data_IF_036297605120
#
_entry.id   IF_036297605120
#
_cell.length_a   1.000
_cell.length_b   1.000
_cell.length_c   1.000
_cell.angle_alpha   90.00
_cell.angle_beta   90.00
_cell.angle_gamma   90.00
#
_symmetry.space_group_name_H-M   'P 1'
#
loop_
_entity.id
_entity.type
_entity.pdbx_description
1 polymer ?
#
# COMPACT_ATOMS: atom_id res chain seq x y z
N UNK A 1 7.32 -19.30 17.72
CA UNK A 1 6.98 -17.66 18.03
C UNK A 1 6.19 -17.26 18.50
N UNK A 2 5.52 -16.04 19.34
CA UNK A 2 4.56 -16.19 20.25
C UNK A 2 3.34 -15.55 19.80
N UNK A 3 2.32 -16.42 19.42
CA UNK A 3 1.21 -15.03 18.60
C UNK A 3 1.02 -13.76 20.08
N UNK A 4 0.76 -14.06 21.18
CA UNK A 4 0.72 -13.53 22.18
C UNK A 4 1.03 -11.78 21.88
N UNK A 5 2.40 -11.68 21.14
CA UNK A 5 2.87 -10.55 20.45
C UNK A 5 1.80 -9.68 19.51
N UNK A 6 1.29 -10.08 18.45
CA UNK A 6 0.38 -9.76 17.57
C UNK A 6 -1.16 -9.40 18.14
N UNK A 7 -1.22 -10.09 19.19
CA UNK A 7 -2.31 -9.92 20.03
C UNK A 7 -3.31 -8.69 20.06
N UNK A 8 -2.95 -7.06 20.05
CA UNK A 8 -3.57 -6.22 19.88
C UNK A 8 -3.64 -5.80 18.36
N UNK A 9 -2.71 -5.77 17.36
CA UNK A 9 -3.32 -6.16 16.30
C UNK A 9 -4.37 -6.77 15.76
N UNK A 10 -4.18 -7.81 16.24
CA UNK A 10 -5.21 -8.99 15.43
C UNK A 10 -6.69 -8.34 16.20
N UNK A 11 -6.57 -7.88 17.29
CA UNK A 11 -8.19 -7.43 18.05
C UNK A 11 -8.79 -6.55 17.45
N UNK A 12 -7.45 -4.92 17.24
CA UNK A 12 -7.68 -3.87 16.11
C UNK A 12 -8.38 -4.25 14.98
N UNK A 13 -7.67 -5.38 14.09
CA UNK A 13 -8.33 -5.35 12.93
C UNK A 13 -9.76 -6.50 12.99
N UNK A 14 -9.89 -7.23 13.83
CA UNK A 14 -11.33 -7.77 13.99
C UNK A 14 -12.33 -6.99 14.58
N UNK A 15 -12.63 -5.81 15.47
CA UNK A 15 -12.74 -5.33 15.56
C UNK A 15 -13.44 -4.40 14.45
N UNK A 16 -12.18 -3.32 13.87
CA UNK A 16 -12.74 -2.83 12.68
C UNK A 16 -13.63 -3.97 11.24
N UNK A 17 -12.83 -4.49 11.19
CA UNK A 17 -13.56 -5.93 9.84
C UNK A 17 -15.08 -5.86 10.86
N UNK A 18 -15.06 -6.06 11.69
CA UNK A 18 -16.51 -6.61 12.26
C UNK A 18 -17.11 -5.03 12.36
N UNK A 19 -16.92 -4.31 12.45
CA UNK A 19 -17.51 -2.83 12.63
C UNK A 19 -18.09 -2.76 10.83
N UNK A 20 -17.11 -3.11 10.44
CA UNK A 20 -17.28 -2.90 8.77
C UNK A 20 -18.23 -4.03 8.11
N UNK A 21 -18.28 -5.29 8.49
CA UNK A 21 -18.86 -6.21 8.12
C UNK A 21 -20.30 -6.69 8.72
N UNK A 22 -20.56 -6.50 9.65
CA UNK A 22 -21.59 -7.03 10.85
C UNK A 22 -22.86 -6.13 10.34
N UNK A 23 -22.99 -4.77 10.40
CA UNK A 23 -24.32 -3.95 9.74
C UNK A 23 -24.77 -4.15 8.40
N UNK A 24 -23.59 -4.83 7.62
CA UNK A 24 -24.12 -5.27 6.00
C UNK A 24 -24.77 -6.84 6.42
N UNK A 25 -24.83 -7.23 7.68
CA UNK A 25 -25.59 -9.10 7.42
C UNK A 25 -27.15 -8.94 7.31
N UNK A 26 -27.63 -7.88 8.15
CA UNK A 26 -28.67 -8.08 8.66
C UNK A 26 -29.53 -7.46 6.83
N UNK A 27 -28.84 -6.30 6.83
CA UNK A 27 -29.21 -5.55 5.48
C UNK A 27 -29.61 -6.30 4.18
N UNK A 28 -28.75 -7.53 4.18
CA UNK A 28 -28.35 -8.32 2.94
C UNK A 28 -30.26 -9.69 3.19
N UNK A 29 -30.49 -9.11 4.34
CA UNK A 29 -31.74 -10.52 4.23
C UNK A 29 -33.06 -9.58 4.18
N UNK A 30 -32.77 -8.20 4.29
CA UNK A 30 -33.97 -7.08 4.28
C UNK A 30 -34.19 -6.64 2.42
N UNK A 31 -32.75 -6.67 1.51
CA UNK A 31 -32.36 -6.46 0.63
C UNK A 31 -33.30 -7.43 -0.49
N UNK A 32 -34.71 -7.79 -0.35
CA UNK A 32 -35.32 -8.70 -1.02
C UNK A 32 -36.14 -7.61 -2.47
N UNK A 33 -35.02 -7.19 -3.08
CA UNK A 33 -35.62 -6.52 -4.50
C UNK A 33 -34.57 -5.60 -4.90
N UNK A 34 -34.27 -5.69 -6.04
CA UNK A 34 -33.24 -5.01 -6.90
C UNK A 34 -31.33 -5.45 -7.05
N UNK A 35 -31.39 -6.25 -7.69
CA UNK A 35 -29.94 -6.49 -7.81
C UNK A 35 -28.99 -5.66 -8.37
N UNK A 36 -28.78 -4.66 -7.76
CA UNK A 36 -27.72 -3.08 -8.87
C UNK A 36 -26.45 -3.49 -8.45
N UNK A 37 -25.80 -4.27 -9.16
CA UNK A 37 -24.47 -5.07 -9.19
C UNK A 37 -23.47 -3.96 -9.61
N UNK A 38 -23.24 -3.95 -8.83
CA UNK A 38 -21.80 -2.18 -8.73
C UNK A 38 -20.60 -2.71 -9.63
N UNK A 39 -19.80 -3.58 -10.05
CA UNK A 39 -18.82 -4.05 -10.70
C UNK A 39 -19.13 -5.32 -11.12
N UNK A 40 -18.62 -5.60 -13.06
CA UNK A 40 -18.68 -6.48 -13.54
C UNK A 40 -17.46 -7.52 -13.59
N UNK A 41 -16.78 -7.10 -12.21
CA UNK A 41 -15.33 -8.37 -11.80
C UNK A 41 -15.67 -8.92 -10.64
N UNK A 42 -16.41 -8.82 -9.83
CA UNK A 42 -17.06 -9.41 -8.90
C UNK A 42 -18.34 -10.74 -9.36
N UNK A 43 -18.22 -11.70 -9.12
CA UNK A 43 -19.56 -12.99 -8.88
C UNK A 43 -20.49 -13.00 -8.39
N UNK A 44 -20.82 -11.53 -7.77
CA UNK A 44 -21.89 -11.11 -7.09
C UNK A 44 -22.93 -10.54 -7.23
N UNK A 45 -24.13 -10.37 -7.14
CA UNK A 45 -25.31 -9.63 -7.76
C UNK A 45 -25.81 -8.92 -6.99
N UNK A 46 -25.72 -9.03 -5.43
CA UNK A 46 -25.86 -8.06 -4.67
C UNK A 46 -24.56 -7.17 -3.94
N UNK A 47 -25.27 -5.95 -4.02
CA UNK A 47 -24.18 -4.33 -3.60
C UNK A 47 -23.60 -4.74 -2.15
N UNK A 48 -24.29 -5.43 -1.50
CA UNK A 48 -23.58 -6.07 -0.09
C UNK A 48 -22.73 -7.01 -0.41
N UNK A 49 -22.94 -8.08 -0.96
CA UNK A 49 -22.10 -9.45 -0.86
C UNK A 49 -20.75 -8.42 -1.36
N UNK A 50 -20.91 -8.07 -2.61
CA UNK A 50 -19.76 -7.12 -3.37
C UNK A 50 -18.97 -6.09 -2.57
N UNK A 51 -19.26 -5.14 -1.88
CA UNK A 51 -18.71 -4.76 -0.29
C UNK A 51 -17.84 -5.50 0.27
N UNK A 52 -18.72 -6.52 0.85
CA UNK A 52 -18.11 -7.36 2.00
C UNK A 52 -16.78 -8.25 0.99
N UNK A 53 -16.87 -8.42 -0.24
CA UNK A 53 -16.10 -9.31 -0.74
C UNK A 53 -14.47 -7.96 -1.51
N UNK A 54 -15.02 -7.09 -1.25
CA UNK A 54 -14.18 -5.48 -2.03
C UNK A 54 -13.44 -5.79 -0.44
N UNK A 55 -13.55 -5.58 0.46
CA UNK A 55 -13.17 -5.54 1.97
C UNK A 55 -12.34 -7.00 2.54
N UNK A 56 -12.83 -8.32 1.99
CA UNK A 56 -11.81 -9.27 1.89
C UNK A 56 -10.83 -9.57 1.21
N UNK A 57 -11.01 -8.63 0.06
CA UNK A 57 -9.94 -9.02 -0.90
C UNK A 57 -8.71 -7.58 -0.83
N UNK A 58 -8.96 -6.67 0.18
CA UNK A 58 -8.15 -5.68 0.46
C UNK A 58 -6.86 -6.85 0.89
N UNK A 59 -6.92 -7.28 2.22
CA UNK A 59 -5.65 -8.22 2.77
C UNK A 59 -5.27 -9.11 1.75
N UNK A 60 -5.70 -9.90 1.07
CA UNK A 60 -5.56 -10.69 -0.03
C UNK A 60 -4.69 -9.83 -1.19
N UNK A 61 -5.20 -8.98 -1.49
CA UNK A 61 -4.26 -8.20 -2.50
C UNK A 61 -2.98 -7.73 -1.77
N UNK A 62 -3.03 -7.29 -0.69
CA UNK A 62 -1.71 -7.15 0.27
C UNK A 62 -0.84 -8.26 0.40
N UNK A 63 -1.62 -9.54 0.77
CA UNK A 63 -0.40 -10.69 0.40
C UNK A 63 0.48 -10.69 -0.67
N UNK A 64 -0.47 -10.52 -2.11
CA UNK A 64 0.11 -10.89 -3.01
C UNK A 64 0.74 -9.90 -3.41
N UNK A 65 0.54 -8.15 -3.25
CA UNK A 65 1.33 -6.99 -3.67
C UNK A 65 2.56 -7.78 -2.41
N UNK A 66 2.52 -7.54 -1.46
CA UNK A 66 3.60 -7.99 0.15
C UNK A 66 4.48 -8.60 -0.83
N UNK A 67 4.56 -9.59 -1.13
CA UNK A 67 5.26 -10.59 -0.95
C UNK A 67 5.99 -10.88 -2.64
N UNK A 68 5.15 -11.27 -3.55
CA UNK A 68 5.36 -11.69 -5.10
C UNK A 68 5.89 -10.36 -5.35
N UNK A 69 5.99 -9.37 -5.83
CA UNK A 69 6.75 -7.97 -6.32
C UNK A 69 8.21 -7.59 -5.00
N UNK A 70 7.92 -8.25 -3.99
CA UNK A 70 9.04 -8.33 -3.17
C UNK A 70 10.15 -9.26 -3.45
N UNK A 71 9.98 -10.26 -3.59
CA UNK A 71 11.00 -11.38 -4.18
C UNK A 71 11.59 -11.00 -5.42
N UNK A 72 10.51 -10.20 -6.50
CA UNK A 72 11.01 -9.81 -7.69
C UNK A 72 11.74 -8.73 -7.75
N UNK A 73 10.96 -7.95 -7.40
CA UNK A 73 11.70 -6.41 -7.82
C UNK A 73 12.91 -5.81 -6.73
N UNK A 74 12.79 -6.53 -5.60
CA UNK A 74 14.13 -6.33 -4.61
C UNK A 74 15.08 -6.09 -4.91
N UNK A 75 15.78 -7.57 -5.60
CA UNK A 75 17.29 -7.87 -6.25
C UNK A 75 17.50 -6.86 -7.45
N UNK A 76 16.52 -6.60 -8.19
CA UNK A 76 16.62 -5.70 -9.63
C UNK A 76 16.52 -4.42 -9.03
N UNK A 77 16.15 -3.73 -7.78
CA UNK A 77 16.16 -2.60 -7.31
C UNK A 77 17.76 -2.38 -6.93
N UNK A 78 17.77 -3.23 -6.23
CA UNK A 78 19.93 -3.33 -5.80
C UNK A 78 20.53 -3.43 -6.74
N UNK A 79 20.46 -3.99 -8.02
CA UNK A 79 20.87 -4.48 -9.00
C UNK A 79 20.93 -2.54 -9.98
N UNK A 80 19.84 -2.22 -10.52
CA UNK A 80 19.79 -0.94 -11.07
C UNK A 80 20.51 0.25 -10.12
N UNK A 81 20.11 0.68 -8.74
CA UNK A 81 20.94 1.52 -7.92
C UNK A 81 22.66 1.60 -7.93
N UNK A 82 22.52 0.42 -7.83
CA UNK A 82 24.07 -0.18 -7.92
C UNK A 82 24.80 0.35 -9.07
N UNK A 83 24.24 0.03 -10.24
CA UNK A 83 24.68 0.12 -11.18
C UNK A 83 24.69 1.48 -12.22
N UNK A 84 24.03 2.27 -11.64
CA UNK A 84 23.36 3.60 -11.80
C UNK A 84 23.40 4.70 -10.88
N UNK A 85 23.23 4.71 -9.91
CA UNK A 85 23.65 5.74 -8.78
C UNK A 85 24.75 5.59 -8.22
N UNK A 86 24.35 4.37 -7.50
CA UNK A 86 25.66 4.21 -6.80
C UNK A 86 26.84 3.37 -6.88
N UNK A 87 27.55 3.66 -8.49
CA UNK A 87 28.64 3.02 -9.29
C UNK A 87 29.94 3.70 -8.33
N UNK A 88 29.91 4.69 -7.70
CA UNK A 88 31.07 5.38 -7.45
C UNK A 88 30.67 5.03 -5.26
N UNK A 89 29.45 4.63 -5.28
CA UNK A 89 29.73 3.81 -3.53
C UNK A 89 29.80 3.14 -3.33
N UNK A 90 30.21 2.76 -1.87
CA UNK A 90 30.98 1.41 -0.90
C UNK A 90 29.86 1.00 -0.65
N UNK A 91 28.87 -0.07 -0.15
CA UNK A 91 28.21 -0.31 -0.19
C UNK A 91 28.86 -2.01 1.32
N UNK A 92 28.11 -2.19 2.02
CA UNK A 92 27.51 -3.14 3.02
C UNK A 92 26.34 -3.50 3.44
N UNK A 93 26.48 -5.01 4.51
CA UNK A 93 25.57 -5.36 5.35
C UNK A 93 25.54 -4.99 6.90
N UNK A 94 24.67 -4.07 7.35
CA UNK A 94 24.40 -3.95 8.55
C UNK A 94 23.24 -4.85 9.16
N UNK A 95 23.94 -5.17 10.11
CA UNK A 95 23.02 -6.52 11.03
C UNK A 95 21.72 -5.60 11.84
N UNK A 96 21.09 -5.85 11.92
CA UNK A 96 19.67 -5.02 12.47
C UNK A 96 18.59 -6.08 13.38
N UNK A 97 19.04 -6.32 15.00
CA UNK A 97 17.90 -6.74 15.57
C UNK A 97 15.98 -6.75 15.09
N UNK A 98 15.61 -7.67 15.21
CA UNK A 98 14.62 -8.08 15.35
C UNK A 98 13.21 -7.09 16.78
N UNK A 99 13.00 -6.23 16.58
CA UNK A 99 12.34 -5.33 17.71
C UNK A 99 11.76 -6.14 18.62
N UNK A 100 11.70 -6.15 19.54
CA UNK A 100 11.01 -7.12 21.12
C UNK A 100 9.42 -6.82 20.35
N UNK A 101 9.01 -5.71 20.69
CA UNK A 101 7.50 -5.04 20.37
C UNK A 101 7.29 -5.50 18.92
N UNK A 102 5.60 -5.42 18.52
CA UNK A 102 5.20 -5.44 17.11
C UNK A 102 4.71 -3.59 17.07
N UNK A 103 5.90 -2.77 15.92
CA UNK A 103 5.21 -1.20 15.96
C UNK A 103 4.93 -1.53 14.81
N UNK A 104 5.06 -2.58 14.03
CA UNK A 104 4.85 -2.45 12.09
C UNK A 104 3.27 -2.24 11.31
N UNK A 105 1.95 -1.66 12.51
CA UNK A 105 0.59 -1.47 11.80
C UNK A 105 0.98 -0.23 10.82
N UNK A 106 1.45 0.64 11.58
CA UNK A 106 2.17 2.35 10.53
C UNK A 106 2.67 1.76 9.45
N UNK A 107 3.34 0.41 9.44
CA UNK A 107 4.42 1.10 8.42
C UNK A 107 3.31 0.81 6.90
N UNK A 108 2.33 0.11 7.06
CA UNK A 108 0.48 0.37 6.27
C UNK A 108 0.40 1.55 5.64
N UNK A 109 0.52 2.50 6.29
CA UNK A 109 -0.10 4.16 6.22
C UNK A 109 0.39 4.23 4.90
N UNK A 110 1.77 4.57 4.39
CA UNK A 110 2.47 4.84 2.98
C UNK A 110 1.81 4.31 1.61
N UNK A 111 1.78 2.97 1.76
CA UNK A 111 1.01 1.83 0.91
C UNK A 111 -0.65 2.28 0.82
N UNK A 112 -1.25 2.56 2.13
CA UNK A 112 -2.56 3.03 2.07
C UNK A 112 -2.95 4.04 1.52
N UNK A 113 -2.05 5.33 1.23
CA UNK A 113 -2.13 6.34 0.94
C UNK A 113 -2.46 6.36 -0.45
N UNK A 114 -0.70 5.85 -0.81
CA UNK A 114 -0.99 5.26 -2.30
C UNK A 114 -2.02 4.54 -3.39
N UNK A 115 -2.45 3.28 -2.83
CA UNK A 115 -4.11 2.98 -3.01
C UNK A 115 -4.66 4.00 -3.18
N UNK A 116 -4.93 4.51 -1.66
CA UNK A 116 -6.30 5.63 -2.40
C UNK A 116 -5.88 6.40 -3.10
N UNK A 117 -4.47 6.72 -3.20
CA UNK A 117 -4.09 8.16 -4.67
C UNK A 117 -4.59 7.08 -5.90
N UNK A 118 -4.10 5.91 -6.12
CA UNK A 118 -4.34 5.32 -7.29
C UNK A 118 -5.92 5.10 -7.89
N UNK A 119 -6.51 4.62 -6.36
CA UNK A 119 -7.86 4.18 -6.66
C UNK A 119 -9.17 5.44 -7.05
N UNK A 120 -8.40 6.92 -6.58
CA UNK A 120 -9.12 8.45 -6.57
C UNK A 120 -8.65 8.69 -8.22
N UNK A 121 -7.50 8.29 -8.49
CA UNK A 121 -7.31 8.90 -10.33
C UNK A 121 -7.95 7.76 -11.36
N UNK A 122 -7.74 6.74 -11.11
CA UNK A 122 -8.68 5.81 -12.00
C UNK A 122 -10.09 5.69 -11.25
N UNK A 123 -10.78 6.00 -10.74
CA UNK A 123 -11.91 5.82 -10.10
C UNK A 123 -12.54 6.75 -11.03
N UNK A 124 -12.02 7.62 -11.69
CA UNK A 124 -12.97 9.38 -12.35
C UNK A 124 -11.86 9.04 -14.18
N UNK A 125 -11.62 7.54 -14.20
CA UNK A 125 -10.88 7.55 -15.70
C UNK A 125 -12.35 6.87 -16.51
N UNK A 126 -12.28 6.84 -17.83
CA UNK A 126 -12.81 6.14 -18.57
C UNK A 126 -12.76 4.54 -18.71
N UNK A 127 -11.85 4.26 -18.34
CA UNK A 127 -11.05 2.88 -17.96
C UNK A 127 -11.64 2.34 -16.58
N UNK A 128 -12.28 3.02 -15.80
CA UNK A 128 -13.43 3.07 -14.68
C UNK A 128 -14.78 2.85 -15.31
N UNK A 129 -15.32 4.03 -15.83
CA UNK A 129 -16.67 3.78 -16.39
C UNK A 129 -16.90 2.69 -16.97
N UNK A 130 -16.34 2.70 -18.30
CA UNK A 130 -16.41 1.51 -18.59
C UNK A 130 -15.99 0.13 -18.67
N UNK A 131 -15.02 -0.62 -17.68
CA UNK A 131 -14.57 -1.64 -17.30
C UNK A 131 -14.77 -2.10 -15.97
N UNK A 132 -14.84 -1.26 -15.16
CA UNK A 132 -15.16 -1.65 -13.79
C UNK A 132 -16.13 -1.11 -13.11
N UNK A 133 -17.33 -0.38 -13.85
CA UNK A 133 -18.40 -0.01 -13.08
C UNK A 133 -19.40 -0.80 -14.23
N UNK A 134 -20.06 -1.74 -13.39
CA UNK A 134 -21.35 -2.30 -14.20
C UNK A 134 -22.65 -1.50 -15.19
N UNK A 135 -22.76 -2.19 -16.17
CA UNK A 135 -23.57 -1.45 -16.83
C UNK A 135 -25.05 -0.78 -16.34
N UNK A 136 -25.24 -2.04 -15.61
CA UNK A 136 -26.79 -2.09 -14.87
C UNK A 136 -26.62 -0.88 -13.68
N UNK A 137 -25.75 -0.35 -13.21
CA UNK A 137 -25.21 0.91 -12.21
C UNK A 137 -25.74 1.76 -12.95
N UNK A 138 -25.08 2.23 -14.22
CA UNK A 138 -24.80 3.47 -14.95
C UNK A 138 -26.45 3.60 -15.63
N UNK A 139 -27.05 2.71 -15.90
CA UNK A 139 -28.41 2.57 -16.29
C UNK A 139 -29.71 3.04 -15.67
N UNK A 140 -29.33 3.01 -14.19
CA UNK A 140 -30.22 3.44 -13.16
C UNK A 140 -30.31 4.70 -12.20
N UNK A 141 -30.80 5.68 -13.11
CA UNK A 141 -31.16 6.92 -12.38
C UNK A 141 -30.06 7.89 -11.95
N UNK A 142 -29.93 8.15 -10.33
CA UNK A 142 -28.76 8.66 -10.13
C UNK A 142 -27.45 7.54 -10.25
N UNK A 143 -27.38 6.53 -10.61
CA UNK A 143 -25.99 5.84 -10.52
C UNK A 143 -24.99 6.24 -11.39
N UNK A 144 -25.50 7.38 -12.48
CA UNK A 144 -24.47 7.57 -13.57
C UNK A 144 -23.63 9.09 -12.83
N UNK A 145 -24.12 9.91 -11.79
CA UNK A 145 -23.80 10.67 -10.68
C UNK A 145 -22.81 9.90 -9.71
N UNK A 146 -22.87 8.80 -9.35
CA UNK A 146 -22.30 7.55 -8.85
C UNK A 146 -20.86 6.97 -8.78
N UNK A 147 -21.40 6.73 -10.49
CA UNK A 147 -19.78 5.77 -10.93
C UNK A 147 -18.75 6.11 -10.11
N UNK A 148 -18.17 7.33 -10.14
CA UNK A 148 -16.70 7.67 -9.42
C UNK A 148 -16.30 7.07 -8.34
N UNK A 149 -17.51 7.11 -7.48
CA UNK A 149 -17.44 6.62 -6.22
C UNK A 149 -16.93 4.93 -6.07
N UNK A 150 -18.32 4.24 -6.95
CA UNK A 150 -18.08 2.96 -7.18
C UNK A 150 -17.02 2.21 -7.68
N UNK A 151 -16.38 2.79 -8.98
CA UNK A 151 -15.20 2.78 -9.41
C UNK A 151 -14.12 2.67 -8.54
N UNK A 152 -13.61 3.77 -7.66
CA UNK A 152 -13.30 3.94 -6.88
C UNK A 152 -13.15 2.88 -5.58
N UNK A 153 -14.23 2.36 -4.96
CA UNK A 153 -14.53 1.66 -4.12
C UNK A 153 -14.22 0.03 -4.79
N UNK A 154 -14.21 -0.22 -5.98
CA UNK A 154 -14.15 -1.38 -6.75
C UNK A 154 -12.38 -1.70 -7.10
N UNK A 155 -11.63 -0.46 -7.27
CA UNK A 155 -10.53 -0.44 -7.51
C UNK A 155 -9.40 -0.58 -6.56
N UNK A 156 -9.93 -0.47 -4.96
CA UNK A 156 -9.55 -0.95 -3.88
C UNK A 156 -8.78 -1.76 -3.31
N UNK A 157 -8.73 -3.06 -3.96
CA UNK A 157 -8.30 -4.16 -3.32
C UNK A 157 -7.22 -4.77 -4.52
N UNK A 158 -6.97 -4.04 -5.73
CA UNK A 158 -6.41 -4.18 -7.03
C UNK A 158 -5.13 -3.44 -6.36
N UNK A 159 -5.26 -2.00 -6.24
CA UNK A 159 -5.00 -0.89 -5.84
C UNK A 159 -4.38 -1.28 -4.41
N UNK A 160 -4.36 -1.58 -3.53
CA UNK A 160 -3.90 -2.07 -2.44
C UNK A 160 -2.89 -3.17 -2.81
N UNK A 161 -3.01 -4.13 -3.85
CA UNK A 161 -1.95 -5.07 -3.90
C UNK A 161 -0.96 -4.45 -5.31
N UNK A 162 -0.85 -3.23 -5.54
CA UNK A 162 -0.18 -3.04 -6.54
C UNK A 162 0.66 -1.60 -5.85
N UNK A 163 0.14 -0.63 -4.56
CA UNK A 163 0.78 0.04 -3.78
C UNK A 163 1.64 -1.26 -2.64
N UNK A 164 1.53 -2.43 -1.85
CA UNK A 164 2.01 -3.06 -1.64
C UNK A 164 3.23 -3.39 -2.21
N UNK A 165 2.68 -3.67 -3.44
CA UNK A 165 3.87 -4.46 -4.34
C UNK A 165 5.30 -3.25 -4.74
N UNK A 166 4.79 -1.84 -4.27
CA UNK A 166 5.56 -0.82 -4.49
C UNK A 166 6.15 -0.73 -3.39
N UNK A 167 6.17 -1.19 -2.61
CA UNK A 167 6.51 -0.63 -1.24
C UNK A 167 7.25 -2.03 -0.41
N UNK A 168 7.23 -2.93 -1.10
CA UNK A 168 7.60 -4.32 -0.32
C UNK A 168 8.72 -4.92 -0.89
N UNK A 169 9.49 -4.41 -1.92
CA UNK A 169 10.80 -4.61 -2.66
C UNK A 169 11.98 -3.41 -1.77
N UNK A 170 11.20 -2.49 -1.07
CA UNK A 170 11.91 -1.49 -0.33
C UNK A 170 12.12 -1.92 0.90
N UNK A 171 11.03 -2.39 1.24
CA UNK A 171 10.87 -2.73 2.74
C UNK A 171 12.21 -4.17 3.07
N UNK A 172 11.96 -4.67 1.56
CA UNK A 172 12.90 -6.26 1.98
C UNK A 172 14.74 -5.47 1.82
N UNK A 173 14.80 -4.48 1.12
CA UNK A 173 16.15 -3.90 1.52
C UNK A 173 16.44 -3.15 2.38
N UNK A 174 15.27 -2.74 3.35
CA UNK A 174 15.33 -2.04 4.35
C UNK A 174 15.82 -3.87 5.65
N UNK A 175 14.91 -4.55 5.41
CA UNK A 175 15.07 -5.87 6.37
C UNK A 175 16.52 -6.42 6.17
N UNK A 176 16.82 -6.65 4.76
CA UNK A 176 17.84 -7.25 4.52
C UNK A 176 19.35 -5.83 5.47
N UNK A 177 19.13 -4.93 5.66
CA UNK A 177 19.96 -4.32 6.53
C UNK A 177 21.04 -3.21 4.82
N UNK A 178 20.78 -3.67 3.77
CA UNK A 178 21.51 -2.79 2.58
C UNK A 178 22.08 -1.29 2.71
N UNK A 179 23.63 -1.12 3.17
CA UNK A 179 23.70 0.14 3.07
C UNK A 179 25.08 0.85 2.15
N UNK A 180 24.60 1.81 2.08
CA UNK A 180 26.36 2.30 1.03
C UNK A 180 26.36 3.84 2.01
N UNK A 181 27.83 4.01 1.30
CA UNK A 181 28.53 5.23 1.58
C UNK A 181 28.95 5.71 0.58
N UNK A 182 29.20 7.20 0.42
CA UNK A 182 29.63 8.06 -0.79
C UNK A 182 31.19 8.33 -0.89
N UNK A 183 31.54 7.85 0.77
CA UNK A 183 33.34 8.38 0.93
C UNK A 183 34.15 7.81 0.40
N UNK A 184 34.20 7.26 -0.43
CA UNK A 184 35.33 7.50 -1.96
C UNK A 184 35.02 8.40 -2.61
N UNK A 185 33.73 8.63 -2.89
CA UNK A 185 33.28 9.91 -4.35
C UNK A 185 33.51 11.01 -3.52
N UNK A 186 32.96 11.44 -2.38
CA UNK A 186 33.23 12.80 -1.79
C UNK A 186 35.07 13.36 -1.26
N UNK A 187 36.23 11.85 -1.29
CA UNK A 187 37.27 12.23 -0.98
C UNK A 187 38.28 13.42 -0.80
N UNK A 188 37.72 13.98 -2.54
CA UNK A 188 38.52 15.61 -2.57
C UNK A 188 37.69 16.62 -2.47
N UNK A 189 36.82 16.21 -2.20
CA UNK A 189 35.28 17.31 -2.07
C UNK A 189 35.44 17.38 -0.35
N UNK A 190 34.72 18.85 -0.56
CA UNK A 190 33.81 19.48 0.93
C UNK A 190 32.24 18.79 1.21
N UNK A 191 31.78 18.18 0.20
CA UNK A 191 30.69 17.28 0.49
C UNK A 191 30.86 16.17 1.76
N UNK A 192 29.82 16.45 2.66
CA UNK A 192 29.77 15.35 3.89
C UNK A 192 30.17 13.60 3.23
N UNK A 193 30.74 13.12 4.31
CA UNK A 193 30.39 11.46 4.18
C UNK A 193 28.80 11.35 4.92
N UNK A 194 28.24 10.54 3.68
CA UNK A 194 26.83 9.99 4.14
C UNK A 194 26.96 8.68 4.07
N UNK A 195 26.53 8.18 5.09
CA UNK A 195 26.06 6.52 5.23
C UNK A 195 24.57 6.33 5.11
N UNK A 196 23.59 5.97 4.44
CA UNK A 196 22.03 5.58 4.16
C UNK A 196 22.20 4.20 4.14
N UNK A 197 21.18 3.99 4.68
CA UNK A 197 20.04 2.74 3.84
C UNK A 197 19.63 2.86 2.75
N UNK A 198 20.02 1.94 1.68
CA UNK A 198 19.50 1.86 0.44
C UNK A 198 17.73 1.50 0.32
N UNK A 199 17.29 0.68 0.96
CA UNK A 199 15.67 0.57 1.33
C UNK A 199 15.41 2.12 2.02
N UNK A 200 16.24 2.78 2.90
CA UNK A 200 15.86 4.15 3.50
C UNK A 200 15.76 5.11 2.03
N UNK A 201 16.27 5.00 1.24
CA UNK A 201 16.84 6.19 0.14
C UNK A 201 15.50 5.68 -0.83
N UNK A 202 14.83 4.53 -1.07
CA UNK A 202 13.67 4.62 -2.03
C UNK A 202 12.39 4.78 -0.91
N UNK A 203 12.71 4.14 0.02
CA UNK A 203 11.55 4.40 1.16
C UNK A 203 10.97 6.00 0.86
N UNK A 204 12.09 6.95 1.35
CA UNK A 204 11.93 8.32 1.60
C UNK A 204 11.51 9.32 0.10
N UNK A 205 11.72 8.48 -1.41
CA UNK A 205 10.85 8.64 -2.40
C UNK A 205 9.71 8.64 -2.05
N UNK A 206 9.25 7.35 -1.85
CA UNK A 206 7.94 6.55 -2.21
C UNK A 206 7.13 7.08 -1.54
N UNK A 207 7.38 7.64 0.19
CA UNK A 207 6.74 8.21 1.11
C UNK A 207 6.14 9.52 0.50
N UNK A 208 7.51 10.59 -0.16
CA UNK A 208 7.50 11.89 -0.54
C UNK A 208 5.71 11.85 -1.49
N UNK A 209 5.90 10.61 -2.80
CA UNK A 209 5.00 10.79 -3.37
C UNK A 209 4.19 10.10 -3.07
N UNK A 210 3.51 9.14 -2.07
CA UNK A 210 2.49 8.63 -1.54
C UNK A 210 1.56 9.78 -0.77
N UNK A 211 2.82 10.64 0.04
CA UNK A 211 1.88 11.26 0.71
C UNK A 211 1.40 12.96 -0.49
N UNK A 212 1.96 13.37 -1.11
CA UNK A 212 1.62 14.58 -1.62
C UNK A 212 0.91 14.08 -2.99
N UNK A 213 0.70 13.21 -3.65
CA UNK A 213 0.13 12.18 -4.58
C UNK A 213 -1.72 12.31 -4.37
N UNK A 214 -1.58 11.83 -2.76
CA UNK A 214 -3.02 11.40 -2.55
C UNK A 214 -3.79 12.95 -2.42
N UNK A 215 -2.86 13.50 -1.66
CA UNK A 215 -4.18 14.82 -1.49
C UNK A 215 -4.30 15.48 -2.85
N UNK A 216 -3.54 15.71 -4.37
CA UNK A 216 -3.70 15.95 -5.16
C UNK A 216 -5.33 15.43 -5.93
N UNK A 217 -4.20 14.11 -5.37
CA UNK A 217 -6.19 13.10 -6.27
C UNK A 217 -7.23 13.73 -5.33
N UNK A 218 -7.29 13.60 -4.24
CA UNK A 218 -7.98 13.85 -3.20
C UNK A 218 -9.10 14.92 -4.03
N UNK A 219 -7.84 15.98 -3.84
CA UNK A 219 -8.90 17.54 -4.63
C UNK A 219 -9.20 17.26 -6.10
N UNK A 220 -8.64 16.56 -6.79
CA UNK A 220 -9.34 16.73 -8.24
C UNK A 220 -10.77 15.62 -8.10
N UNK A 221 -10.59 14.66 -7.15
CA UNK A 221 -11.71 13.73 -6.96
C UNK A 221 -12.76 14.41 -7.01
N UNK A 222 -13.26 15.04 -5.50
CA UNK A 222 -13.18 16.30 -4.86
C UNK A 222 -13.81 16.84 -6.26
N UNK A 223 -13.43 17.91 -6.70
CA UNK A 223 -14.31 18.65 -7.41
C UNK A 223 -14.63 17.88 -8.84
N UNK A 224 -14.48 16.93 -9.18
CA UNK A 224 -15.03 15.88 -10.12
C UNK A 224 -16.76 15.74 -9.30
N UNK A 225 -16.55 15.37 -8.12
CA UNK A 225 -17.98 14.44 -7.29
C UNK A 225 -18.28 16.15 -7.67
N UNK A 226 -18.08 17.29 -6.92
CA UNK A 226 -18.64 18.73 -6.55
C UNK A 226 -19.45 18.93 -7.98
N UNK A 227 -18.90 19.01 -9.01
CA UNK A 227 -19.28 18.92 -10.83
C UNK A 227 -20.29 18.22 -10.72
N UNK A 228 -20.83 17.37 -10.68
CA UNK A 228 -21.85 15.69 -10.65
C UNK A 228 -22.93 16.19 -9.61
N UNK A 229 -22.76 16.74 -8.52
CA UNK A 229 -23.60 17.13 -7.13
C UNK A 229 -23.98 18.02 -7.29
N UNK A 230 -24.67 19.09 -7.55
CA UNK A 230 -24.91 20.16 -7.84
C UNK A 230 -26.13 20.49 -6.14
N UNK A 231 -26.32 19.50 -5.75
CA UNK A 231 -26.62 19.55 -4.20
C UNK A 231 -25.77 19.04 -3.20
N UNK A 232 -25.02 19.62 -2.32
CA UNK A 232 -24.05 19.61 -1.02
C UNK A 232 -24.73 18.87 -0.13
N UNK A 233 -26.54 18.61 0.16
CA UNK A 233 -27.16 18.21 0.82
C UNK A 233 -27.50 16.48 0.32
N UNK A 234 -26.76 16.05 -0.80
CA UNK A 234 -26.93 14.76 -0.87
C UNK A 234 -26.31 13.67 0.05
N UNK A 235 -26.98 12.54 0.22
CA UNK A 235 -25.99 11.78 1.29
C UNK A 235 -24.94 10.92 0.45
N UNK A 236 -25.13 10.98 -0.73
CA UNK A 236 -23.90 10.24 -1.42
C UNK A 236 -22.54 11.21 -1.07
N UNK A 237 -22.58 12.79 -1.24
CA UNK A 237 -21.51 13.54 -1.32
C UNK A 237 -21.24 13.57 -0.09
N UNK A 238 -22.09 13.91 1.16
CA UNK A 238 -21.61 13.51 2.91
C UNK A 238 -20.88 12.44 2.76
N UNK A 239 -21.35 11.15 2.38
CA UNK A 239 -20.68 10.14 2.75
C UNK A 239 -19.29 9.94 2.24
N UNK A 240 -19.36 10.56 0.88
CA UNK A 240 -17.63 10.12 -0.06
C UNK A 240 -16.85 11.59 1.12
N UNK A 241 -17.81 12.95 0.86
CA UNK A 241 -16.68 13.58 1.94
C UNK A 241 -16.28 13.32 3.06
N UNK A 242 -16.82 12.24 4.22
CA UNK A 242 -16.20 11.64 5.37
C UNK A 242 -15.84 10.39 5.03
N UNK A 243 -15.96 9.91 4.30
CA UNK A 243 -15.44 8.02 4.13
C UNK A 243 -14.31 8.66 3.31
N UNK A 244 -13.78 9.51 2.16
CA UNK A 244 -12.83 9.21 1.86
C UNK A 244 -11.71 9.24 2.07
N UNK A 245 -11.32 10.48 3.12
CA UNK A 245 -10.18 10.99 4.13
C UNK A 245 -10.21 9.97 5.21
N UNK A 246 -10.83 8.95 5.88
CA UNK A 246 -11.02 7.68 6.41
C UNK A 246 -10.50 6.54 5.71
N UNK A 247 -10.88 6.55 4.56
CA UNK A 247 -10.19 4.86 4.07
C UNK A 247 -8.44 4.91 3.65
N UNK A 248 -7.61 5.80 4.05
CA UNK A 248 -6.21 5.57 3.78
C UNK A 248 -5.94 4.62 5.27
N UNK A 249 -6.83 4.96 6.35
CA UNK A 249 -6.55 4.35 7.79
C UNK A 249 -7.65 3.20 7.78
N UNK A 250 -8.27 3.27 7.46
CA UNK A 250 -9.25 2.16 7.07
C UNK A 250 -8.57 0.74 6.60
N UNK A 251 -7.99 1.07 5.33
CA UNK A 251 -6.81 -0.08 4.30
C UNK A 251 -5.83 -0.23 5.30
N UNK A 252 -5.08 0.82 5.61
CA UNK A 252 -3.87 0.56 7.04
C UNK A 252 -4.49 -0.41 7.79
N UNK A 253 -5.30 -0.98 8.38
CA UNK A 253 -6.37 -1.65 9.19
C UNK A 253 -6.59 -2.94 8.46
N UNK A 254 -6.76 -3.26 7.76
CA UNK A 254 -7.62 -4.17 6.68
C UNK A 254 -6.30 -4.74 6.52
N UNK A 255 -4.70 -4.23 6.29
CA UNK A 255 -3.94 -5.10 5.95
C UNK A 255 -3.00 -5.48 7.00
N UNK A 256 -3.20 -5.03 8.26
CA UNK A 256 -2.52 -5.87 9.39
C UNK A 256 -2.35 -7.30 9.22
N UNK A 257 -3.11 -8.40 8.24
CA UNK A 257 -2.86 -9.80 8.71
C UNK A 257 -1.64 -9.70 7.61
N UNK A 258 -1.80 -9.18 6.78
CA UNK A 258 -0.18 -8.51 5.89
C UNK A 258 0.78 -8.65 6.37
N UNK A 259 1.02 -7.51 7.37
CA UNK A 259 2.14 -6.86 8.15
C UNK A 259 2.53 -7.44 9.13
N UNK A 260 1.56 -8.51 9.56
CA UNK A 260 1.96 -9.69 10.72
C UNK A 260 2.61 -10.46 9.76
N UNK A 261 2.17 -11.12 8.58
CA UNK A 261 3.04 -12.03 7.85
C UNK A 261 4.22 -11.48 7.29
N UNK A 262 4.40 -10.43 6.83
CA UNK A 262 5.93 -9.95 6.51
C UNK A 262 6.61 -9.88 7.77
N UNK A 263 6.33 -9.73 8.54
CA UNK A 263 7.00 -9.87 10.38
C UNK A 263 7.88 -11.32 10.81
N UNK A 264 6.55 -12.26 10.46
CA UNK A 264 6.93 -13.85 10.56
C UNK A 264 7.74 -14.33 9.28
N UNK A 265 7.50 -13.79 8.30
CA UNK A 265 8.48 -13.85 6.93
C UNK A 265 9.86 -13.30 7.06
N UNK A 266 10.38 -12.55 8.13
CA UNK A 266 11.17 -11.33 8.28
C UNK A 266 12.44 -12.46 7.52
N UNK A 267 12.88 -13.33 8.15
CA UNK A 267 14.17 -14.26 8.35
C UNK A 267 14.38 -14.81 6.91
N UNK A 268 13.38 -15.24 6.30
CA UNK A 268 13.97 -16.11 4.86
C UNK A 268 14.17 -14.95 4.11
N UNK A 269 13.58 -13.88 4.47
CA UNK A 269 13.23 -12.32 3.15
C UNK A 269 14.76 -11.69 2.91
N UNK A 270 15.28 -11.86 4.85
CA UNK A 270 16.44 -11.37 5.29
C UNK A 270 17.86 -12.11 4.18
N UNK A 271 17.38 -13.71 4.70
CA UNK A 271 18.41 -13.84 3.89
C UNK A 271 18.61 -14.10 2.33
N UNK A 272 17.44 -14.26 2.00
CA UNK A 272 17.03 -13.86 0.30
C UNK A 272 18.17 -13.44 -0.25
N UNK A 273 17.52 -11.61 0.12
CA UNK A 273 18.51 -10.77 -0.30
C UNK A 273 19.71 -10.44 0.42
N UNK A 274 20.26 -10.97 1.34
CA UNK A 274 21.47 -11.26 1.58
C UNK A 274 22.50 -12.16 0.86
N UNK A 275 22.02 -13.22 0.03
CA UNK A 275 22.79 -13.97 -0.35
C UNK A 275 22.52 -12.99 -1.96
N UNK A 276 21.49 -12.68 -2.37
CA UNK A 276 21.74 -11.72 -3.76
C UNK A 276 23.01 -10.61 -3.95
N UNK A 277 22.27 -10.05 -2.39
CA UNK A 277 23.55 -9.11 -2.34
C UNK A 277 24.96 -9.38 -2.33
N UNK A 278 25.33 -10.38 -2.08
CA UNK A 278 26.70 -11.21 -2.03
C UNK A 278 26.93 -11.27 -3.09
N UNK A 279 26.16 -11.85 -4.15
CA UNK A 279 26.41 -12.20 -5.09
C UNK A 279 26.69 -10.73 -6.13
N UNK A 280 26.43 -10.01 -5.76
CA UNK A 280 27.16 -8.45 -6.43
C UNK A 280 27.96 -8.03 -5.71
N UNK A 281 28.51 -9.18 -5.42
CA UNK A 281 29.57 -8.46 -4.26
C UNK A 281 30.12 -7.33 -2.58
N UNK A 282 28.97 -7.89 -2.51
CA UNK A 282 28.11 -6.93 -1.00
C UNK A 282 28.38 -7.63 -0.16
N UNK A 283 29.10 -7.82 0.69
CA UNK A 283 29.61 -8.30 1.94
C UNK A 283 30.38 -8.12 3.53
N UNK A 284 29.75 -8.26 4.17
CA UNK A 284 30.69 -7.11 5.44
C UNK A 284 30.28 -6.11 6.25
N UNK A 285 29.60 -5.81 7.72
CA UNK A 285 30.03 -4.37 7.63
C UNK A 285 31.02 -3.33 6.58
N UNK A 286 29.90 -1.88 6.46
CA UNK A 286 31.29 -0.93 5.69
C UNK A 286 32.38 -0.98 6.49
N UNK A 287 33.60 -1.28 6.36
CA UNK A 287 34.65 -0.64 7.18
C UNK A 287 34.91 0.68 7.26
N UNK A 288 34.51 0.74 8.36
CA UNK A 288 35.30 2.62 9.01
C UNK A 288 34.02 3.43 8.66
N UNK A 289 33.13 3.26 8.73
CA UNK A 289 32.12 4.27 7.62
C UNK A 289 31.80 5.73 7.68
N UNK A 290 32.16 5.63 9.33
CA UNK A 290 32.20 7.33 9.74
C UNK A 290 34.58 7.50 10.10
N UNK A 291 34.94 8.03 9.24
CA UNK A 291 36.43 7.96 10.02
C UNK A 291 36.13 9.17 11.34
N UNK A 292 36.18 9.44 12.66
CA UNK A 292 36.12 10.56 12.91
C UNK A 292 37.76 10.82 13.66
N UNK A 293 38.14 11.42 12.79
CA UNK A 293 39.79 11.68 13.86
C UNK A 293 39.49 12.61 14.86
#
# INVERSE_FOLDING_TARGET
MSLKRYRNAIIIFLIIYLLFTIPFIPLNYLADGGADRMTPILPFNTLILQIMAIVLLVPLGGIIGGFLPGYLFAPLMLLFYKKTIGFRMEFGIQHREKPEKFKNIWKGIFPALLAVNFALLLGISDFAYNFVVSPSYLGGGEGENLWPIVGFASLIPYMTAISMGIFSPVWFLLDAGIVFTNKQKVKDTIEPIEVRSMGSWYHYLLKGYAGIGVVFSYIFFLMDVLSRYNDPTNPGFIIAAIMLPIMPILITILIIPVMILLEVYLKPRREFMRNFAKRLGIEGPLERPLNFN
#
